data_IF_001447571505
#
_entry.id   IF_001447571505
#
_cell.length_a   1.000
_cell.length_b   1.000
_cell.length_c   1.000
_cell.angle_alpha   90.00
_cell.angle_beta   90.00
_cell.angle_gamma   90.00
#
_symmetry.space_group_name_H-M   'P 1'
#
loop_
_entity.id
_entity.type
_entity.pdbx_description
1 polymer ?
#
# COMPACT_ATOMS: atom_id res chain seq x y z
N UNK A 1 7.58 8.62 17.43
CA UNK A 1 7.15 7.56 18.32
C UNK A 1 6.41 6.23 18.23
N UNK A 2 7.36 4.97 18.03
CA UNK A 2 6.73 3.97 18.19
C UNK A 2 5.86 3.31 19.09
N UNK A 3 4.75 3.02 18.94
CA UNK A 3 3.52 2.58 19.97
C UNK A 3 3.33 1.04 20.03
N UNK A 4 3.53 0.69 18.76
CA UNK A 4 3.56 -1.20 18.52
C UNK A 4 4.68 -1.62 18.37
N UNK A 5 5.11 -2.39 19.27
CA UNK A 5 6.64 -3.61 19.24
C UNK A 5 6.23 -4.78 19.04
N UNK A 6 6.42 -5.61 17.85
CA UNK A 6 6.38 -7.40 17.81
C UNK A 6 7.89 -7.31 18.08
N UNK A 7 7.80 -9.20 18.32
CA UNK A 7 8.87 -9.81 18.07
C UNK A 7 7.41 -11.39 18.24
N UNK A 8 7.83 -12.21 17.30
CA UNK A 8 7.59 -13.53 16.83
C UNK A 8 8.22 -14.37 16.56
N UNK A 9 8.24 -15.30 17.04
CA UNK A 9 9.77 -16.41 17.08
C UNK A 9 8.51 -18.19 17.15
N UNK A 10 9.19 -19.01 16.77
CA UNK A 10 9.08 -20.19 17.02
C UNK A 10 8.81 -20.82 15.08
N UNK A 11 8.05 -21.95 15.09
CA UNK A 11 7.74 -22.34 13.82
C UNK A 11 6.53 -22.87 13.87
N UNK A 12 6.29 -22.80 12.73
CA UNK A 12 4.80 -22.92 12.18
C UNK A 12 4.59 -24.23 11.07
N UNK A 13 4.22 -25.15 10.95
CA UNK A 13 4.43 -26.60 9.69
C UNK A 13 5.72 -26.13 9.26
N UNK A 14 6.27 -25.65 8.09
CA UNK A 14 7.44 -25.52 7.64
C UNK A 14 8.08 -24.24 7.47
N UNK A 15 7.32 -23.81 8.38
CA UNK A 15 8.22 -21.78 8.22
C UNK A 15 8.75 -21.65 9.63
N UNK A 16 9.86 -21.10 9.73
CA UNK A 16 10.10 -20.69 10.97
C UNK A 16 9.89 -19.26 10.81
N UNK A 17 9.73 -19.02 12.33
CA UNK A 17 9.49 -17.95 12.25
C UNK A 17 10.84 -17.04 13.35
N UNK A 18 11.12 -15.59 12.57
CA UNK A 18 11.74 -14.65 13.52
C UNK A 18 11.91 -13.22 12.82
N UNK A 19 10.66 -12.91 13.12
CA UNK A 19 9.82 -11.37 12.72
C UNK A 19 10.37 -10.83 14.24
N UNK A 20 10.94 -9.25 13.59
CA UNK A 20 10.66 -8.26 14.61
C UNK A 20 10.77 -6.89 13.87
N UNK A 21 9.88 -5.82 14.95
CA UNK A 21 9.33 -4.48 13.96
C UNK A 21 8.50 -3.56 15.37
N UNK A 22 9.44 -2.60 14.96
CA UNK A 22 8.76 -1.24 15.98
C UNK A 22 7.76 -0.95 14.63
N UNK A 23 6.74 -0.72 15.00
CA UNK A 23 5.62 -0.45 13.96
C UNK A 23 5.22 1.27 14.72
N UNK A 24 5.19 2.32 13.76
CA UNK A 24 5.02 3.62 13.67
C UNK A 24 2.97 3.95 14.43
N UNK A 25 3.24 4.92 15.34
CA UNK A 25 1.95 5.79 15.84
C UNK A 25 1.25 6.06 14.34
N UNK A 26 1.50 5.85 13.41
CA UNK A 26 0.52 6.93 12.58
C UNK A 26 1.14 5.75 11.16
N UNK A 27 -0.43 6.49 9.82
CA UNK A 27 0.56 5.20 8.51
C UNK A 27 0.07 4.37 8.55
N UNK A 28 0.07 4.01 7.21
CA UNK A 28 -0.23 2.44 6.37
C UNK A 28 1.10 1.69 6.27
N UNK A 29 1.29 0.52 6.96
CA UNK A 29 2.18 -0.14 6.89
C UNK A 29 1.90 -0.94 5.79
N UNK A 30 2.49 -1.61 5.31
CA UNK A 30 1.84 -2.83 4.53
C UNK A 30 3.14 -3.82 4.75
N UNK A 31 2.52 -5.32 4.87
CA UNK A 31 3.51 -6.40 4.70
C UNK A 31 3.03 -7.27 3.64
N UNK A 32 4.50 -7.36 2.56
CA UNK A 32 4.31 -8.01 1.43
C UNK A 32 5.45 -8.90 1.45
N UNK A 33 5.00 -10.16 0.79
CA UNK A 33 5.98 -11.09 0.57
C UNK A 33 5.46 -12.03 -0.35
N UNK A 34 5.71 -13.28 -0.86
CA UNK A 34 5.36 -14.49 -1.15
C UNK A 34 3.93 -14.88 -0.87
N UNK A 35 2.64 -15.69 -1.88
CA UNK A 35 1.99 -16.55 -0.69
C UNK A 35 2.96 -17.40 0.12
N UNK A 36 2.38 -18.16 0.86
CA UNK A 36 3.08 -18.70 2.10
C UNK A 36 4.18 -17.78 3.30
N UNK A 37 4.67 -16.94 3.06
CA UNK A 37 5.38 -16.05 3.17
C UNK A 37 5.17 -16.40 5.21
N UNK A 38 4.22 -16.50 5.78
CA UNK A 38 3.78 -16.40 6.58
C UNK A 38 3.00 -14.88 7.89
N UNK A 39 2.91 -13.67 6.47
CA UNK A 39 2.25 -12.62 6.76
C UNK A 39 1.09 -12.74 7.56
N UNK A 40 -0.20 -13.23 7.35
CA UNK A 40 -1.10 -13.60 8.23
C UNK A 40 -0.72 -14.23 9.55
N UNK A 41 0.07 -15.23 9.52
CA UNK A 41 0.45 -15.52 11.01
C UNK A 41 1.07 -14.51 11.89
N UNK A 42 1.60 -14.02 11.09
CA UNK A 42 2.19 -12.47 12.00
C UNK A 42 1.27 -11.58 12.56
N UNK A 43 0.06 -11.46 11.92
CA UNK A 43 -0.53 -10.63 12.13
C UNK A 43 -1.22 -11.47 13.08
N UNK A 44 -1.55 -12.37 12.79
CA UNK A 44 -2.59 -13.10 13.94
C UNK A 44 -1.77 -13.68 15.29
N UNK A 45 -0.42 -13.65 15.69
CA UNK A 45 0.10 -13.53 16.48
C UNK A 45 0.34 -11.81 17.09
N UNK A 46 0.71 -11.02 16.33
CA UNK A 46 0.19 -9.77 17.09
C UNK A 46 -0.91 -9.62 17.63
N UNK A 47 -2.15 -10.01 16.76
CA UNK A 47 -3.66 -9.63 17.63
C UNK A 47 -4.13 -10.82 18.86
N UNK A 48 -3.03 -11.85 19.31
CA UNK A 48 -2.98 -12.32 20.25
C UNK A 48 -4.05 -13.89 19.65
N UNK A 49 -4.03 -14.43 18.56
CA UNK A 49 -4.41 -15.49 18.20
C UNK A 49 -3.94 -16.66 17.98
N UNK A 50 -2.18 -16.65 17.88
CA UNK A 50 -1.48 -17.52 17.59
C UNK A 50 -1.30 -18.18 19.14
N UNK A 51 -1.33 -19.70 19.40
CA UNK A 51 -1.01 -20.49 20.50
C UNK A 51 0.36 -21.01 20.74
N UNK A 52 0.94 -21.27 19.10
CA UNK A 52 2.00 -22.46 18.80
C UNK A 52 3.44 -21.13 18.77
N UNK A 53 3.07 -19.70 18.57
CA UNK A 53 4.87 -18.51 18.53
C UNK A 53 5.01 -18.26 20.19
N UNK A 54 6.29 -18.29 20.07
CA UNK A 54 6.62 -17.09 21.35
C UNK A 54 6.27 -15.77 20.80
N UNK A 55 5.83 -14.69 21.47
CA UNK A 55 5.76 -13.50 21.21
C UNK A 55 5.94 -12.55 22.37
N UNK A 56 6.63 -11.51 21.71
CA UNK A 56 6.77 -9.84 22.74
C UNK A 56 6.00 -9.41 22.03
N UNK A 57 4.86 -8.57 22.35
CA UNK A 57 4.09 -7.55 21.99
C UNK A 57 3.98 -6.66 22.91
N UNK A 58 4.34 -5.45 22.84
CA UNK A 58 4.10 -4.35 23.38
C UNK A 58 3.50 -3.28 22.70
N UNK A 59 2.24 -2.59 23.50
CA UNK A 59 1.73 -1.73 22.91
C UNK A 59 1.28 -0.54 23.98
N UNK A 60 2.02 0.78 23.80
CA UNK A 60 1.97 1.57 24.48
C UNK A 60 2.27 1.45 26.37
N UNK A 61 3.75 0.97 26.15
CA UNK A 61 4.24 0.48 27.22
C UNK A 61 3.87 -0.47 27.63
N UNK A 62 2.74 -1.34 27.85
CA UNK A 62 2.32 -2.54 27.91
C UNK A 62 2.58 -3.35 27.26
N UNK A 63 2.86 -4.63 28.61
CA UNK A 63 3.53 -5.97 27.67
C UNK A 63 2.36 -6.77 27.69
N UNK A 64 1.75 -7.43 26.58
CA UNK A 64 0.41 -7.93 26.39
C UNK A 64 0.75 -9.65 26.54
N UNK A 65 2.42 -10.34 26.75
CA UNK A 65 2.57 -11.39 26.98
C UNK A 65 2.90 -11.73 28.00
N UNK A 66 3.39 -10.55 29.47
CA UNK A 66 3.60 -10.86 30.38
C UNK A 66 2.87 -12.10 31.47
N UNK A 67 3.19 -12.43 32.76
CA UNK A 67 2.55 -12.83 33.38
C UNK A 67 1.17 -13.30 33.38
N UNK A 68 0.04 -11.99 33.05
CA UNK A 68 -1.11 -12.36 32.67
C UNK A 68 -1.24 -11.80 31.55
N UNK A 69 -0.82 -12.98 30.39
CA UNK A 69 -1.01 -13.20 29.24
C UNK A 69 -2.40 -12.07 28.51
N UNK A 70 -2.32 -10.99 27.98
CA UNK A 70 -3.66 -10.78 27.47
C UNK A 70 -4.15 -11.17 26.01
N UNK A 71 -5.25 -11.68 26.56
CA UNK A 71 -6.33 -12.41 25.10
C UNK A 71 -6.46 -11.48 24.13
N UNK A 72 -6.68 -11.95 23.31
CA UNK A 72 -7.27 -11.33 21.37
C UNK A 72 -8.37 -10.51 21.80
N UNK A 73 -9.37 -10.87 22.44
CA UNK A 73 -10.45 -10.33 22.35
C UNK A 73 -10.14 -8.75 23.58
N UNK A 74 -9.03 -8.41 24.36
CA UNK A 74 -8.95 -7.53 25.12
C UNK A 74 -7.65 -6.65 24.58
N UNK A 75 -6.83 -7.38 23.81
CA UNK A 75 -6.11 -6.31 22.95
C UNK A 75 -7.00 -4.84 22.11
N UNK A 76 -6.46 -3.86 22.23
CA UNK A 76 -6.98 -2.95 21.13
C UNK A 76 -6.67 -2.76 19.94
N UNK A 77 -6.51 -3.84 19.53
CA UNK A 77 -6.82 -4.08 17.73
C UNK A 77 -7.83 -4.42 17.38
N UNK A 78 -8.36 -3.87 16.10
CA UNK A 78 -9.58 -4.40 14.77
C UNK A 78 -8.43 -5.18 14.15
N UNK A 79 -9.46 -6.51 14.08
CA UNK A 79 -8.39 -7.60 13.14
C UNK A 79 -9.79 -8.08 12.19
N UNK A 80 -9.79 -7.91 11.18
CA UNK A 80 -10.00 -8.50 9.93
C UNK A 80 -9.09 -9.18 9.18
N UNK A 81 -9.27 -10.66 8.88
CA UNK A 81 -8.73 -11.84 8.66
C UNK A 81 -9.42 -12.09 7.06
N UNK A 82 -8.80 -12.88 6.08
CA UNK A 82 -8.96 -13.19 4.42
C UNK A 82 -10.49 -13.64 4.58
N UNK A 83 -10.95 -14.44 5.64
CA UNK A 83 -12.16 -15.10 5.22
C UNK A 83 -13.13 -14.72 6.13
N UNK A 84 -14.25 -13.51 5.91
CA UNK A 84 -15.02 -12.76 6.71
C UNK A 84 -15.98 -13.42 7.17
N UNK A 85 -16.06 -13.32 8.98
CA UNK A 85 -16.79 -14.00 9.27
C UNK A 85 -18.11 -12.99 10.03
N UNK A 86 -19.58 -13.71 10.01
CA UNK A 86 -20.29 -12.42 10.19
C UNK A 86 -21.18 -13.65 11.49
N UNK A 87 -21.97 -12.94 12.07
CA UNK A 87 -23.12 -13.84 13.38
C UNK A 87 -24.17 -14.33 11.93
N UNK A 88 -24.02 -15.26 11.36
CA UNK A 88 -25.00 -15.50 10.84
C UNK A 88 -26.54 -15.62 11.39
N UNK A 89 -26.74 -16.02 12.47
CA UNK A 89 -28.10 -15.60 12.82
C UNK A 89 -28.89 -14.39 13.01
N UNK A 90 -27.66 -13.50 13.35
CA UNK A 90 -28.33 -11.66 13.07
C UNK A 90 -27.98 -11.44 11.68
N UNK A 91 -29.09 -10.29 11.61
CA UNK A 91 -29.39 -9.23 10.70
C UNK A 91 -27.60 -8.31 11.00
N UNK A 92 -27.69 -7.67 9.63
CA UNK A 92 -26.15 -6.81 9.55
C UNK A 92 -26.52 -5.64 10.44
N UNK A 93 -27.47 -5.02 10.42
CA UNK A 93 -27.82 -4.11 11.21
C UNK A 93 -27.31 -4.62 12.78
N UNK A 94 -27.36 -6.00 13.01
CA UNK A 94 -27.10 -6.46 14.20
C UNK A 94 -26.36 -6.63 14.89
N UNK A 95 -25.36 -7.37 13.75
CA UNK A 95 -24.14 -7.76 13.44
C UNK A 95 -23.48 -6.00 13.87
N UNK A 96 -23.02 -5.03 13.32
CA UNK A 96 -22.72 -3.74 13.41
C UNK A 96 -23.16 -3.35 14.84
N UNK A 97 -24.53 -3.15 15.41
CA UNK A 97 -24.75 -2.79 17.13
C UNK A 97 -23.91 -3.93 17.79
N UNK A 98 -23.90 -4.96 17.37
CA UNK A 98 -23.26 -5.74 18.74
C UNK A 98 -21.52 -5.31 18.70
N UNK A 99 -20.68 -4.98 17.74
CA UNK A 99 -19.31 -4.27 17.76
C UNK A 99 -19.50 -3.21 18.20
N UNK A 100 -20.43 -2.61 18.16
CA UNK A 100 -20.68 -0.99 18.43
C UNK A 100 -20.96 -1.30 20.54
N UNK A 101 -21.46 -2.35 20.60
CA UNK A 101 -21.99 -2.54 21.94
C UNK A 101 -20.37 -2.87 22.83
N UNK A 102 -19.77 -3.38 22.34
CA UNK A 102 -18.57 -4.12 22.53
C UNK A 102 -17.42 -3.02 22.48
N UNK A 103 -17.33 -2.07 23.43
CA UNK A 103 -16.58 -1.09 23.45
C UNK A 103 -15.36 -1.78 24.07
N UNK A 104 -14.19 -1.83 23.56
CA UNK A 104 -12.61 -1.87 23.63
C UNK A 104 -12.70 -1.11 24.68
N UNK A 105 -12.20 -0.86 25.73
CA UNK A 105 -11.58 0.33 26.46
C UNK A 105 -10.45 1.11 25.63
N UNK A 106 -11.24 1.92 24.72
CA UNK A 106 -10.08 2.66 24.10
C UNK A 106 -9.56 3.78 24.78
N UNK A 107 -8.28 3.48 24.85
CA UNK A 107 -7.14 3.94 25.46
C UNK A 107 -7.75 5.82 24.87
N UNK A 108 -7.97 6.01 23.67
CA UNK A 108 -8.21 7.53 23.50
C UNK A 108 -9.41 7.62 22.83
N UNK A 109 -10.35 8.27 23.56
CA UNK A 109 -12.45 8.75 22.87
C UNK A 109 -12.06 9.81 21.49
N UNK A 110 -11.13 10.14 21.04
CA UNK A 110 -10.85 11.02 19.90
C UNK A 110 -10.69 10.37 18.95
N UNK A 111 -10.63 9.53 18.35
CA UNK A 111 -10.37 8.22 17.47
C UNK A 111 -11.87 7.89 16.99
N UNK A 112 -13.10 8.40 17.15
CA UNK A 112 -14.65 7.64 17.17
C UNK A 112 -14.86 8.02 15.47
N UNK A 113 -15.37 6.98 14.83
CA UNK A 113 -15.52 7.34 13.34
C UNK A 113 -17.37 7.11 13.80
N UNK A 114 -18.08 8.10 13.63
CA UNK A 114 -19.30 8.14 13.55
C UNK A 114 -20.16 6.44 12.12
N UNK A 115 -20.79 6.03 13.25
CA UNK A 115 -21.70 5.07 12.34
C UNK A 115 -22.21 4.91 11.47
N UNK A 116 -23.08 6.25 11.18
CA UNK A 116 -23.17 6.92 10.07
C UNK A 116 -22.91 7.61 9.22
N UNK A 117 -21.33 7.89 8.73
CA UNK A 117 -20.47 7.74 8.32
C UNK A 117 -19.89 6.70 7.74
N UNK A 118 -19.49 5.63 8.74
CA UNK A 118 -19.03 4.16 7.75
C UNK A 118 -19.84 3.92 7.01
N UNK A 119 -21.64 3.77 7.36
CA UNK A 119 -22.27 2.63 7.03
C UNK A 119 -22.69 3.85 5.16
N UNK A 120 -22.46 4.84 5.34
CA UNK A 120 -22.50 5.79 3.98
C UNK A 120 -21.30 5.78 3.08
N UNK A 121 -20.02 5.80 3.58
CA UNK A 121 -18.75 5.27 2.89
C UNK A 121 -18.87 4.24 2.45
N UNK A 122 -19.59 2.66 3.09
CA UNK A 122 -19.24 1.45 2.71
C UNK A 122 -20.52 1.18 2.25
N UNK A 123 -20.90 1.81 1.65
CA UNK A 123 -22.90 1.67 0.59
C UNK A 123 -23.12 0.58 1.46
N UNK A 124 -23.83 0.51 2.98
CA UNK A 124 -23.92 -0.94 3.79
C UNK A 124 -25.33 -0.45 3.98
N UNK A 125 -26.40 0.61 3.77
CA UNK A 125 -27.92 1.27 3.73
C UNK A 125 -28.42 -0.30 3.38
N UNK A 126 -28.46 -0.60 2.04
CA UNK A 126 -29.33 -1.93 1.25
C UNK A 126 -29.37 -2.75 1.98
N UNK A 127 -28.21 -3.18 2.61
CA UNK A 127 -27.83 -4.22 3.33
C UNK A 127 -27.91 -4.42 4.71
N UNK A 128 -28.64 -3.39 5.44
CA UNK A 128 -28.49 -3.53 7.08
C UNK A 128 -29.63 -4.44 7.69
N UNK A 129 -30.93 -4.45 6.79
CA UNK A 129 -32.12 -5.45 6.85
C UNK A 129 -31.82 -7.14 6.56
N UNK A 130 -30.64 -7.09 5.27
CA UNK A 130 -30.11 -9.14 4.95
C UNK A 130 -29.79 -9.69 6.33
N UNK A 131 -29.61 -10.93 5.96
CA UNK A 131 -28.39 -11.71 6.78
C UNK A 131 -27.24 -11.75 6.15
N UNK A 132 -26.61 -12.53 6.54
CA UNK A 132 -25.26 -12.74 5.95
C UNK A 132 -25.16 -13.64 4.76
N UNK A 133 -26.19 -15.00 4.79
CA UNK A 133 -26.37 -15.54 3.16
C UNK A 133 -26.77 -14.94 2.40
N UNK A 134 -27.45 -13.49 2.57
CA UNK A 134 -27.79 -13.16 1.33
C UNK A 134 -26.82 -12.06 0.59
N UNK A 135 -25.56 -12.34 1.40
CA UNK A 135 -24.51 -11.45 0.77
C UNK A 135 -23.38 -11.96 -0.35
N UNK A 136 -23.14 -11.24 -1.32
CA UNK A 136 -22.06 -11.36 -1.84
C UNK A 136 -20.47 -11.37 -1.18
N UNK A 137 -19.46 -11.24 -1.31
CA UNK A 137 -18.44 -11.73 -1.25
C UNK A 137 -17.63 -10.72 -0.74
N UNK A 138 -18.04 -9.22 -1.43
CA UNK A 138 -17.59 -8.24 -1.29
C UNK A 138 -18.46 -7.08 -0.55
N UNK A 139 -19.56 -7.34 -0.41
CA UNK A 139 -20.62 -7.30 0.46
C UNK A 139 -20.42 -7.75 1.85
N UNK A 140 -19.73 -9.07 2.55
CA UNK A 140 -19.30 -9.69 3.34
C UNK A 140 -17.92 -8.81 3.78
N UNK A 141 -16.98 -8.59 3.15
CA UNK A 141 -15.88 -7.79 3.36
C UNK A 141 -16.30 -6.35 4.17
N UNK A 142 -17.39 -6.03 3.65
CA UNK A 142 -17.80 -4.39 3.64
C UNK A 142 -18.34 -4.31 4.60
N UNK A 143 -19.03 -5.07 5.39
CA UNK A 143 -19.60 -5.21 6.83
C UNK A 143 -18.69 -5.66 7.78
N UNK A 144 -17.56 -6.79 7.59
CA UNK A 144 -17.23 -7.15 8.65
C UNK A 144 -15.51 -6.01 8.57
N UNK A 145 -15.79 -5.14 7.12
CA UNK A 145 -14.43 -3.86 7.92
C UNK A 145 -15.17 -3.05 9.18
N UNK A 146 -16.45 -2.22 8.49
CA UNK A 146 -17.41 -1.66 9.09
C UNK A 146 -17.61 -2.19 11.05
N UNK A 147 -17.56 -3.37 11.20
CA UNK A 147 -17.90 -4.18 12.34
C UNK A 147 -16.47 -3.95 12.80
N UNK A 148 -15.36 -4.18 12.40
CA UNK A 148 -14.04 -4.11 13.12
C UNK A 148 -13.75 -2.61 13.16
N UNK A 149 -14.40 -1.90 12.59
CA UNK A 149 -14.02 -0.23 12.97
C UNK A 149 -14.77 0.03 14.24
N UNK A 150 -15.99 -0.59 14.10
CA UNK A 150 -16.99 -0.30 15.17
C UNK A 150 -16.46 -0.16 16.62
N UNK A 151 -15.77 -1.26 16.49
CA UNK A 151 -15.06 -1.96 18.29
C UNK A 151 -13.95 -0.58 18.46
N UNK A 152 -13.80 0.34 17.94
CA UNK A 152 -13.02 1.75 18.10
C UNK A 152 -11.40 1.37 18.33
N UNK A 153 -11.18 0.30 17.48
CA UNK A 153 -9.66 0.10 17.20
C UNK A 153 -8.84 1.27 17.85
N UNK A 154 -7.27 0.82 18.59
CA UNK A 154 -6.37 1.80 18.84
C UNK A 154 -5.13 1.37 17.08
N UNK A 155 -5.44 0.57 16.90
CA UNK A 155 -4.54 -0.38 15.35
C UNK A 155 -5.57 -1.21 14.57
N UNK A 156 -5.57 -0.96 13.57
CA UNK A 156 -6.33 -1.49 12.99
C UNK A 156 -5.22 -3.20 11.71
N UNK A 157 -5.46 -3.86 11.91
CA UNK A 157 -5.36 -5.05 11.07
C UNK A 157 -5.75 -5.37 9.94
N UNK A 158 -5.65 -5.47 9.06
CA UNK A 158 -6.07 -5.96 7.46
C UNK A 158 -5.45 -6.93 7.08
N UNK A 159 -5.69 -8.36 6.89
CA UNK A 159 -5.80 -9.31 5.90
C UNK A 159 -6.25 -9.12 4.93
N UNK A 160 -5.86 -9.20 3.59
CA UNK A 160 -6.17 -9.07 2.14
C UNK A 160 -7.56 -8.60 2.10
N UNK A 161 -7.71 -7.45 2.60
CA UNK A 161 -9.08 -7.14 2.69
C UNK A 161 -10.03 -6.64 1.26
N UNK A 162 -9.47 -6.64 0.16
CA UNK A 162 -9.70 -6.21 -1.07
C UNK A 162 -9.93 -7.73 -2.04
N UNK A 163 -9.53 -8.88 -1.52
CA UNK A 163 -9.67 -10.10 -2.23
C UNK A 163 -10.19 -10.25 -2.87
N UNK A 164 -12.14 -10.16 -2.85
CA UNK A 164 -13.19 -10.43 -3.63
C UNK A 164 -13.93 -9.39 -3.75
N UNK A 165 -13.33 -8.24 -4.01
CA UNK A 165 -13.80 -7.16 -4.04
C UNK A 165 -14.08 -6.51 -5.35
N UNK A 166 -14.79 -5.84 -6.57
CA UNK A 166 -14.57 -5.74 -7.61
C UNK A 166 -13.61 -4.29 -7.88
N UNK A 167 -12.84 -3.98 -9.06
CA UNK A 167 -11.65 -2.86 -9.15
C UNK A 167 -12.62 -1.57 -8.75
N UNK A 168 -13.56 -1.14 -9.14
CA UNK A 168 -14.57 -0.20 -8.67
C UNK A 168 -14.79 0.28 -7.51
N UNK A 169 -14.84 -0.46 -6.93
CA UNK A 169 -15.05 -0.64 -5.26
C UNK A 169 -13.93 -0.72 -4.78
N UNK A 170 -12.81 -1.25 -5.17
CA UNK A 170 -11.57 -1.32 -4.83
C UNK A 170 -10.48 -0.12 -4.63
N UNK A 171 -11.18 1.13 -5.68
CA UNK A 171 -10.88 2.36 -5.37
C UNK A 171 -11.56 3.32 -3.71
N UNK A 172 -12.45 3.19 -4.11
CA UNK A 172 -13.29 3.58 -3.06
C UNK A 172 -13.18 2.95 -1.64
N UNK A 173 -12.39 2.44 -1.48
CA UNK A 173 -12.35 1.76 -0.37
C UNK A 173 -10.82 2.19 -0.16
N UNK A 174 -9.71 2.22 -0.94
CA UNK A 174 -8.43 2.53 -0.31
C UNK A 174 -8.51 3.73 -0.14
N UNK A 175 -9.56 4.86 -0.90
CA UNK A 175 -9.48 6.53 -0.34
C UNK A 175 -10.13 6.42 1.11
N UNK A 176 -11.10 5.65 1.73
CA UNK A 176 -11.67 5.20 2.34
C UNK A 176 -10.90 5.12 3.68
N UNK A 177 -9.84 4.17 3.75
CA UNK A 177 -8.86 3.89 4.83
C UNK A 177 -8.13 4.66 4.77
N UNK A 178 -7.77 5.62 3.55
CA UNK A 178 -6.33 6.47 4.07
C UNK A 178 -7.49 7.71 5.11
N UNK A 179 -8.22 7.95 4.44
CA UNK A 179 -9.16 9.33 5.14
C UNK A 179 -9.51 8.25 6.74
N UNK A 180 -9.37 7.37 6.90
CA UNK A 180 -9.48 6.53 8.39
C UNK A 180 -8.02 6.78 8.81
N UNK A 181 -6.90 6.69 8.38
CA UNK A 181 -5.74 6.69 9.08
C UNK A 181 -5.91 8.07 9.04
N UNK A 182 -6.00 9.03 7.92
CA UNK A 182 -5.36 10.14 8.44
C UNK A 182 -6.44 11.48 8.78
N UNK A 183 -7.73 11.39 8.88
CA UNK A 183 -8.76 11.85 9.82
C UNK A 183 -8.74 11.81 10.96
N UNK A 184 -9.04 10.05 11.46
CA UNK A 184 -8.85 9.65 12.58
C UNK A 184 -7.94 8.93 13.33
N UNK A 185 -6.70 9.30 12.40
CA UNK A 185 -5.20 8.93 13.28
C UNK A 185 -5.18 7.33 13.34
N UNK A 186 -6.21 6.46 12.93
CA UNK A 186 -5.68 5.18 13.36
C UNK A 186 -4.59 4.74 12.66
N UNK A 187 -3.46 4.51 12.69
CA UNK A 187 -2.73 3.01 12.08
C UNK A 187 -3.48 2.09 11.66
N UNK A 188 -2.70 1.53 10.31
CA UNK A 188 -2.82 0.59 9.95
C UNK A 188 -2.32 -0.17 9.45
N UNK A 189 -2.07 -1.27 9.79
CA UNK A 189 -1.38 -2.72 9.29
C UNK A 189 -1.70 -3.37 8.23
N UNK A 190 -1.74 -3.18 6.94
CA UNK A 190 -2.03 -3.83 5.96
C UNK A 190 -1.32 -5.12 4.99
N UNK A 191 -2.03 -6.21 4.68
CA UNK A 191 -1.48 -7.35 4.15
C UNK A 191 -2.25 -7.39 2.74
N UNK A 192 -1.54 -7.46 1.57
CA UNK A 192 -1.76 -7.82 0.64
C UNK A 192 -0.49 -8.17 -0.44
N UNK A 193 -1.22 -8.85 -2.04
CA UNK A 193 -0.28 -8.83 -2.70
C UNK A 193 -0.52 -8.52 -3.74
N UNK A 194 -0.95 -7.21 -3.35
CA UNK A 194 -1.60 -6.56 -5.07
C UNK A 194 0.10 -5.26 -4.97
N UNK A 195 0.65 -5.38 -6.17
CA UNK A 195 1.41 -4.28 -6.01
C UNK A 195 0.46 -2.60 -6.28
N UNK A 196 -0.60 -2.83 -6.80
CA UNK A 196 -1.47 -1.44 -6.86
C UNK A 196 -1.84 -1.14 -5.90
N UNK A 197 -2.64 -1.79 -5.11
CA UNK A 197 -2.63 -1.55 -3.50
C UNK A 197 -1.64 -0.45 -3.17
N UNK A 198 -0.88 -1.39 -3.05
CA UNK A 198 0.64 -0.85 -2.38
C UNK A 198 0.80 0.54 -2.73
N UNK A 199 0.94 0.75 -3.55
CA UNK A 199 1.25 2.30 -4.67
C UNK A 199 0.54 3.22 -3.77
N UNK A 200 -0.68 2.99 -4.08
CA UNK A 200 -2.02 3.57 -3.38
C UNK A 200 -1.80 4.42 -2.54
N UNK A 201 -1.71 2.93 -1.16
CA UNK A 201 -2.40 3.22 0.06
C UNK A 201 -1.11 3.18 0.84
N UNK A 202 -0.07 2.38 0.71
CA UNK A 202 1.75 2.47 2.07
C UNK A 202 1.89 3.52 2.05
N UNK A 203 2.17 4.19 3.42
CA UNK A 203 3.43 4.83 3.72
C UNK A 203 4.93 4.19 3.57
N UNK A 204 4.48 2.76 4.47
CA UNK A 204 5.86 1.94 4.34
C UNK A 204 5.62 0.56 4.44
N UNK A 205 6.85 0.11 4.03
CA UNK A 205 6.48 -1.26 3.48
C UNK A 205 7.58 -2.15 4.13
N UNK A 206 7.31 -3.42 4.67
CA UNK A 206 8.06 -4.42 5.28
C UNK A 206 8.19 -5.77 4.42
N UNK A 207 8.91 -6.05 4.13
CA UNK A 207 8.71 -7.24 3.35
C UNK A 207 9.30 -8.46 4.31
N UNK A 208 8.33 -9.39 3.37
CA UNK A 208 8.43 -10.82 4.21
C UNK A 208 8.95 -11.97 3.63
N UNK A 209 9.76 -12.52 3.87
CA UNK A 209 9.70 -14.55 3.14
C UNK A 209 10.03 -15.13 4.26
N UNK A 210 9.63 -15.86 4.30
CA UNK A 210 9.74 -17.67 5.22
C UNK A 210 9.98 -17.35 6.54
N UNK A 211 9.02 -16.20 6.77
CA UNK A 211 8.57 -15.69 8.55
C UNK A 211 9.60 -14.97 8.98
N UNK A 212 10.27 -13.91 8.30
CA UNK A 212 11.55 -12.98 8.17
C UNK A 212 11.26 -12.17 7.87
N UNK A 213 11.85 -10.97 8.13
CA UNK A 213 11.52 -9.71 8.06
C UNK A 213 12.80 -9.43 7.28
N UNK A 214 13.23 -8.97 5.81
CA UNK A 214 14.31 -9.28 4.64
C UNK A 214 14.60 -7.51 4.91
N UNK A 215 13.56 -6.87 4.63
CA UNK A 215 13.62 -5.32 4.19
C UNK A 215 12.75 -4.72 5.06
N UNK A 216 12.64 -3.34 4.88
CA UNK A 216 11.63 -2.14 5.17
C UNK A 216 12.21 -0.92 5.34
N UNK A 217 11.09 0.04 4.57
CA UNK A 217 11.37 1.43 4.88
C UNK A 217 10.16 1.93 4.18
N UNK A 218 10.47 3.47 3.88
CA UNK A 218 9.34 4.33 3.15
C UNK A 218 9.24 3.65 1.22
N UNK A 219 7.84 3.84 1.04
CA UNK A 219 7.67 2.95 -0.53
C UNK A 219 8.26 3.23 -1.47
N UNK A 220 8.48 4.43 -1.90
CA UNK A 220 9.46 4.90 -2.83
C UNK A 220 11.14 4.46 -2.59
N UNK A 221 11.49 4.21 -1.42
CA UNK A 221 12.81 4.04 -1.25
C UNK A 221 12.72 1.85 -1.61
N UNK A 222 11.96 1.36 -0.78
CA UNK A 222 12.08 -0.29 -0.83
C UNK A 222 11.43 -0.29 -2.23
N UNK A 223 10.98 0.33 -3.00
CA UNK A 223 10.57 0.05 -4.44
C UNK A 223 11.72 -0.38 -4.91
N UNK A 224 12.93 0.82 -4.91
CA UNK A 224 13.87 0.68 -5.65
C UNK A 224 15.08 -0.58 -5.15
N UNK A 225 14.78 -1.15 -4.21
CA UNK A 225 15.74 -1.90 -2.95
C UNK A 225 15.99 -3.43 -3.84
N UNK A 226 17.25 -3.92 -4.03
CA UNK A 226 17.25 -5.38 -4.74
C UNK A 226 16.01 -6.23 -4.19
N UNK A 227 15.89 -6.10 -2.56
CA UNK A 227 15.16 -6.78 -1.69
C UNK A 227 13.55 -6.95 -2.24
N UNK A 228 13.19 -5.84 -2.69
CA UNK A 228 12.11 -6.24 -3.34
C UNK A 228 11.97 -6.43 -4.50
N UNK A 229 12.83 -6.12 -5.42
CA UNK A 229 12.70 -6.58 -6.64
C UNK A 229 13.68 -8.16 -7.10
N UNK A 230 13.83 -8.54 -6.48
CA UNK A 230 14.08 -10.27 -6.12
C UNK A 230 12.54 -11.09 -5.84
N UNK A 231 11.75 -9.96 -5.05
CA UNK A 231 10.50 -10.99 -4.47
C UNK A 231 9.39 -10.83 -5.38
N UNK A 232 9.30 -9.54 -6.12
CA UNK A 232 8.11 -9.71 -6.77
C UNK A 232 8.76 -10.31 -8.07
N UNK A 233 10.09 -10.70 -8.56
CA UNK A 233 10.08 -10.91 -10.15
C UNK A 233 10.65 -9.57 -11.12
N UNK A 234 11.62 -9.77 -12.02
CA UNK A 234 11.84 -8.40 -12.63
C UNK A 234 10.45 -8.31 -13.61
N UNK A 235 9.37 -8.82 -13.98
CA UNK A 235 8.71 -8.26 -15.00
C UNK A 235 7.37 -7.15 -14.53
N UNK A 236 7.64 -7.19 -12.74
CA UNK A 236 6.18 -6.38 -12.12
C UNK A 236 7.29 -5.07 -11.78
N UNK A 237 8.77 -4.88 -11.84
CA UNK A 237 8.98 -3.78 -11.44
C UNK A 237 8.59 -2.04 -11.99
N UNK A 238 8.60 -1.42 -11.08
CA UNK A 238 7.63 0.13 -10.92
C UNK A 238 8.14 1.00 -10.41
N UNK A 239 7.77 2.09 -10.77
CA UNK A 239 8.38 2.79 -9.90
C UNK A 239 6.95 3.91 -9.10
N UNK A 240 7.02 4.89 -8.36
CA UNK A 240 5.98 5.52 -7.58
C UNK A 240 6.90 7.04 -7.73
N UNK A 241 6.32 8.03 -8.37
CA UNK A 241 6.01 8.97 -7.79
C UNK A 241 4.99 9.92 -7.79
N UNK A 242 5.54 10.88 -7.11
CA UNK A 242 4.60 12.18 -6.35
C UNK A 242 4.57 13.20 -7.23
N UNK A 243 3.59 13.95 -7.50
CA UNK A 243 3.01 15.38 -8.36
C UNK A 243 2.39 16.07 -7.79
N UNK A 244 2.19 17.19 -7.68
CA UNK A 244 1.14 18.21 -7.13
C UNK A 244 0.62 18.62 -8.79
N UNK A 245 -0.93 18.08 -8.77
CA UNK A 245 -1.74 18.55 -9.70
C UNK A 245 -1.69 19.75 -9.71
N UNK A 246 -1.49 20.66 -11.23
CA UNK A 246 -1.00 21.79 -11.93
C UNK A 246 -2.30 22.32 -12.73
N UNK A 247 -2.52 21.65 -13.79
CA UNK A 247 -4.05 21.65 -14.53
C UNK A 247 -4.75 20.30 -14.60
N UNK A 248 -6.18 20.50 -14.94
CA UNK A 248 -6.95 19.93 -14.96
C UNK A 248 -7.78 19.72 -16.14
N UNK A 249 -8.06 18.86 -17.46
CA UNK A 249 -8.79 19.34 -18.57
C UNK A 249 -9.61 18.15 -18.88
N UNK A 250 -10.96 18.68 -18.46
CA UNK A 250 -12.35 17.58 -18.59
C UNK A 250 -12.50 17.32 -19.56
N UNK A 251 -12.26 18.08 -20.81
CA UNK A 251 -13.00 17.83 -22.15
C UNK A 251 -11.91 16.64 -22.70
N UNK A 252 -10.35 16.70 -22.33
CA UNK A 252 -10.12 15.37 -22.61
C UNK A 252 -9.58 14.40 -21.43
N UNK A 253 -9.92 14.78 -20.37
CA UNK A 253 -10.33 13.78 -19.03
C UNK A 253 -8.89 13.61 -19.38
N UNK A 254 -7.69 14.72 -18.87
CA UNK A 254 -6.02 14.63 -18.48
C UNK A 254 -6.32 14.97 -17.52
N UNK A 255 -4.74 14.98 -16.46
CA UNK A 255 -5.28 15.56 -15.52
C UNK A 255 -2.97 16.13 -15.55
N UNK A 256 -2.48 16.97 -15.57
CA UNK A 256 -1.40 17.75 -15.75
C UNK A 256 -0.85 17.58 -14.45
N UNK A 257 0.43 16.86 -13.98
CA UNK A 257 1.55 16.94 -12.61
C UNK A 257 2.49 17.57 -12.71
N UNK A 258 2.77 18.51 -11.71
CA UNK A 258 4.41 19.20 -11.89
C UNK A 258 5.25 17.64 -10.67
N UNK A 259 5.95 17.21 -11.22
CA UNK A 259 7.03 15.98 -10.63
C UNK A 259 8.25 17.11 -10.82
N UNK A 260 8.73 17.61 -9.69
CA UNK A 260 9.89 18.03 -9.83
C UNK A 260 9.97 19.21 -10.42
N UNK A 261 9.08 20.26 -10.60
CA UNK A 261 9.15 21.33 -11.82
C UNK A 261 9.64 20.76 -13.47
N UNK A 262 8.74 19.15 -13.41
CA UNK A 262 8.51 18.71 -14.76
C UNK A 262 7.03 17.84 -15.22
N UNK A 263 6.81 18.02 -16.23
CA UNK A 263 5.44 17.90 -16.42
C UNK A 263 5.24 16.49 -16.77
N UNK A 264 3.76 16.06 -16.38
CA UNK A 264 3.59 14.50 -16.37
C UNK A 264 2.18 14.57 -16.67
N UNK A 265 1.83 14.21 -17.94
CA UNK A 265 0.34 14.23 -18.26
C UNK A 265 -0.50 12.85 -17.85
N UNK A 266 -1.24 12.71 -17.40
CA UNK A 266 -1.74 11.56 -16.73
C UNK A 266 -3.25 11.53 -17.07
N UNK A 267 -4.16 10.29 -17.50
CA UNK A 267 -5.49 10.48 -17.53
C UNK A 267 -6.43 10.25 -16.56
N UNK A 268 -7.85 10.80 -16.87
CA UNK A 268 -8.21 11.19 -16.12
C UNK A 268 -8.39 12.23 -15.01
N UNK A 269 -9.13 12.50 -14.01
CA UNK A 269 -9.17 14.00 -13.13
C UNK A 269 -9.41 13.49 -11.55
N UNK A 270 -8.02 12.43 -11.45
CA UNK A 270 -8.15 11.95 -10.00
C UNK A 270 -8.07 13.12 -8.83
N UNK A 271 -7.82 14.34 -9.18
CA UNK A 271 -7.77 15.28 -7.62
C UNK A 271 -7.69 16.75 -8.21
N UNK A 272 -8.11 17.40 -7.54
CA UNK A 272 -8.25 18.99 -7.61
C UNK A 272 -7.05 19.59 -7.61
N UNK A 273 -6.84 20.46 -8.15
CA UNK A 273 -5.47 21.52 -8.48
C UNK A 273 -4.93 21.65 -7.00
N UNK A 274 -3.49 21.72 -6.90
CA UNK A 274 -3.07 21.94 -5.57
C UNK A 274 -2.52 20.39 -4.86
N UNK A 275 -3.39 19.20 -4.93
CA UNK A 275 -3.37 18.13 -4.19
C UNK A 275 -2.00 17.50 -4.92
N UNK A 276 -1.87 16.53 -3.94
CA UNK A 276 -0.41 15.42 -4.17
C UNK A 276 -1.24 14.42 -4.47
N UNK A 277 -0.67 13.97 -5.40
CA UNK A 277 -0.92 12.19 -5.93
C UNK A 277 0.33 11.45 -6.30
N UNK A 278 0.03 10.43 -5.94
CA UNK A 278 1.00 9.12 -6.61
C UNK A 278 0.91 8.32 -7.55
N UNK A 279 1.30 8.42 -8.71
CA UNK A 279 1.52 7.85 -10.04
C UNK A 279 2.57 6.80 -9.96
N UNK A 280 2.23 5.33 -10.46
CA UNK A 280 2.99 3.46 -11.00
C UNK A 280 2.72 4.05 -12.05
N UNK A 281 4.54 3.72 -12.45
CA UNK A 281 5.18 3.68 -13.82
C UNK A 281 5.67 2.30 -13.91
N UNK A 282 5.21 1.42 -14.63
CA UNK A 282 5.86 0.45 -15.01
C UNK A 282 7.38 0.17 -15.70
N UNK A 283 8.08 -0.23 -15.28
CA UNK A 283 9.82 -0.15 -15.90
C UNK A 283 9.77 -0.44 -17.46
N UNK A 284 8.41 -1.19 -17.50
CA UNK A 284 8.98 -1.90 -18.88
C UNK A 284 7.96 -0.65 -20.34
N UNK A 285 7.15 0.03 -19.80
CA UNK A 285 6.47 1.12 -20.26
C UNK A 285 7.33 2.68 -20.22
N UNK A 286 8.66 2.34 -19.87
CA UNK A 286 9.34 3.62 -20.33
C UNK A 286 10.78 3.41 -21.16
N UNK A 287 10.65 4.57 -22.38
CA UNK A 287 11.40 4.20 -23.13
C UNK A 287 12.81 5.64 -22.43
N UNK A 288 14.38 5.15 -23.15
CA UNK A 288 14.95 6.08 -22.11
C UNK A 288 16.21 6.20 -23.83
N UNK A 289 16.76 7.92 -23.76
CA UNK A 289 16.84 8.12 -24.87
C UNK A 289 18.02 8.82 -24.30
N UNK A 290 19.54 9.23 -24.62
CA UNK A 290 20.46 9.96 -24.49
C UNK A 290 19.78 11.52 -25.16
N UNK A 291 19.24 11.46 -26.29
CA UNK A 291 18.87 12.80 -26.81
C UNK A 291 17.20 13.04 -27.19
N UNK A 292 16.98 14.17 -26.96
CA UNK A 292 16.12 14.73 -27.01
C UNK A 292 14.96 14.24 -28.15
N UNK A 293 13.97 13.28 -27.92
CA UNK A 293 12.92 13.07 -29.15
C UNK A 293 12.40 13.83 -29.47
N UNK A 294 12.15 14.61 -31.13
CA UNK A 294 11.28 15.26 -31.53
C UNK A 294 10.21 14.38 -32.02
N UNK A 295 9.06 14.07 -31.52
CA UNK A 295 7.83 13.23 -32.18
C UNK A 295 7.20 13.10 -31.71
N UNK A 296 5.78 14.05 -32.22
CA UNK A 296 4.46 14.10 -31.18
C UNK A 296 3.60 12.97 -30.86
N UNK A 297 4.47 11.66 -31.30
CA UNK A 297 3.77 10.70 -30.62
C UNK A 297 3.64 10.44 -29.12
N UNK A 298 4.84 11.29 -28.48
CA UNK A 298 5.50 10.65 -26.89
C UNK A 298 4.82 12.18 -26.36
N UNK A 299 3.97 11.94 -25.27
CA UNK A 299 3.35 12.90 -24.51
C UNK A 299 3.87 13.74 -23.03
N UNK A 300 4.78 12.20 -22.67
CA UNK A 300 5.68 12.76 -21.40
C UNK A 300 6.75 12.59 -21.31
N UNK A 301 7.87 13.35 -21.20
CA UNK A 301 9.00 13.98 -21.73
C UNK A 301 9.35 13.99 -19.98
N UNK A 302 10.32 13.32 -19.43
CA UNK A 302 10.94 13.68 -17.93
C UNK A 302 12.73 13.76 -18.29
N UNK A 303 13.60 14.61 -17.90
CA UNK A 303 14.93 14.57 -18.09
C UNK A 303 15.30 13.93 -16.10
N UNK A 304 16.64 13.37 -16.60
CA UNK A 304 16.88 12.47 -15.90
C UNK A 304 18.19 12.32 -15.34
N UNK A 305 19.19 12.06 -14.33
CA UNK A 305 20.24 11.05 -14.45
C UNK A 305 20.76 9.56 -14.23
N UNK A 306 21.53 9.08 -14.98
CA UNK A 306 21.20 7.72 -14.75
C UNK A 306 22.32 7.17 -13.59
N UNK A 307 21.57 6.80 -12.25
CA UNK A 307 22.05 6.72 -11.41
C UNK A 307 23.40 5.15 -11.46
N UNK A 308 22.34 4.19 -12.20
CA UNK A 308 22.81 2.92 -11.52
C UNK A 308 22.21 1.90 -13.09
N UNK A 309 22.99 1.23 -13.47
CA UNK A 309 22.78 -0.05 -14.80
C UNK A 309 22.69 -1.40 -13.78
N UNK A 310 21.96 -2.21 -13.78
CA UNK A 310 21.77 -3.46 -13.37
C UNK A 310 21.29 -4.44 -14.82
N UNK A 311 22.68 -5.10 -14.77
CA UNK A 311 22.33 -6.16 -16.09
C UNK A 311 21.24 -7.33 -15.46
N UNK A 312 20.64 -8.33 -15.99
CA UNK A 312 19.78 -9.08 -15.75
C UNK A 312 20.34 -10.23 -15.84
N UNK A 313 21.07 -11.07 -15.26
CA UNK A 313 21.90 -12.57 -15.54
C UNK A 313 21.27 -13.32 -16.67
N UNK A 314 21.51 -13.71 -17.84
CA UNK A 314 20.73 -15.29 -18.45
C UNK A 314 19.15 -14.43 -19.22
N UNK A 315 19.33 -13.02 -19.30
CA UNK A 315 18.05 -12.50 -19.94
C UNK A 315 18.48 -11.48 -21.22
N UNK A 316 17.84 -10.96 -22.00
CA UNK A 316 17.95 -9.87 -22.82
C UNK A 316 17.68 -8.12 -22.11
N UNK A 317 17.71 -8.29 -20.83
CA UNK A 317 17.25 -6.92 -20.50
C UNK A 317 17.95 -6.29 -19.56
N UNK A 318 18.29 -5.26 -19.61
CA UNK A 318 19.27 -4.15 -18.42
C UNK A 318 18.22 -3.24 -17.79
N UNK A 319 18.29 -2.88 -16.51
CA UNK A 319 17.51 -2.26 -15.56
C UNK A 319 18.27 -0.67 -15.45
N UNK A 320 17.71 0.04 -15.59
CA UNK A 320 18.37 1.86 -15.70
C UNK A 320 17.60 2.34 -14.37
N UNK A 321 18.13 2.48 -13.29
CA UNK A 321 17.80 3.49 -12.32
C UNK A 321 18.39 5.01 -12.65
N UNK A 322 17.30 5.87 -13.00
CA UNK A 322 17.24 7.27 -13.36
C UNK A 322 16.96 8.60 -12.03
N UNK A 323 17.57 9.21 -11.77
CA UNK A 323 16.98 9.80 -10.58
C UNK A 323 16.29 11.20 -11.52
N UNK A 324 15.07 11.62 -11.46
CA UNK A 324 14.65 12.69 -11.99
C UNK A 324 15.61 14.23 -11.33
N UNK A 325 15.83 14.69 -12.22
CA UNK A 325 16.48 16.25 -12.14
C UNK A 325 15.13 17.41 -11.98
N UNK A 326 15.20 17.93 -10.57
CA UNK A 326 14.56 18.82 -10.47
C UNK A 326 14.84 20.18 -11.46
N UNK A 327 13.72 20.72 -11.84
CA UNK A 327 14.31 21.43 -13.17
C UNK A 327 14.54 23.26 -12.59
N UNK A 328 14.22 23.23 -11.45
CA UNK A 328 14.28 24.72 -10.62
C UNK A 328 15.90 24.44 -10.03
N UNK A 329 15.92 23.25 -9.09
CA UNK A 329 17.08 23.09 -8.43
C UNK A 329 18.40 22.68 -9.39
N UNK A 330 18.37 22.23 -10.27
CA UNK A 330 18.85 21.04 -10.56
C UNK A 330 19.36 19.93 -9.93
N UNK A 331 18.92 19.46 -9.09
CA UNK A 331 19.49 18.77 -7.91
C UNK A 331 18.63 17.56 -8.43
N UNK A 332 19.09 16.20 -8.05
CA UNK A 332 18.06 14.86 -8.52
C UNK A 332 17.53 14.81 -6.95
N UNK A 333 16.08 14.37 -7.41
CA UNK A 333 15.42 14.38 -6.82
C UNK A 333 14.56 12.52 -7.07
N UNK A 334 13.09 12.70 -7.39
CA UNK A 334 13.06 10.82 -7.46
C UNK A 334 13.49 9.64 -8.56
N UNK A 335 12.98 9.19 -8.32
CA UNK A 335 13.70 7.82 -9.12
C UNK A 335 12.91 7.23 -9.75
N UNK A 336 13.24 6.71 -10.88
CA UNK A 336 12.24 6.02 -11.95
C UNK A 336 13.44 4.45 -12.50
N UNK A 337 12.94 3.66 -12.79
CA UNK A 337 13.24 2.24 -13.00
C UNK A 337 12.83 2.18 -14.61
N UNK A 338 13.78 2.48 -15.70
CA UNK A 338 13.61 1.76 -17.01
C UNK A 338 14.10 0.42 -17.12
N UNK A 339 13.56 -0.42 -17.59
CA UNK A 339 13.86 -1.72 -18.39
C UNK A 339 13.50 -2.01 -20.36
N UNK A 340 15.13 -1.93 -20.25
CA UNK A 340 15.68 -1.71 -21.85
C UNK A 340 16.57 -3.04 -22.05
N UNK A 341 16.71 -3.33 -23.65
CA UNK A 341 17.20 -4.43 -23.70
C UNK A 341 18.36 -4.16 -23.65
N UNK A 342 19.59 -5.20 -22.88
CA UNK A 342 20.41 -5.79 -23.23
C UNK A 342 21.24 -4.43 -24.73
N UNK A 343 20.66 -4.97 -25.76
CA UNK A 343 20.85 -4.37 -27.10
C UNK A 343 20.80 -2.96 -27.20
N UNK A 344 19.57 -2.21 -26.88
CA UNK A 344 19.29 -0.58 -26.68
C UNK A 344 20.16 -0.17 -25.43
N UNK A 345 20.78 -0.70 -24.81
CA UNK A 345 21.22 -0.40 -23.85
C UNK A 345 22.90 -0.16 -24.28
N UNK A 346 23.53 -0.64 -25.24
CA UNK A 346 24.88 -1.02 -25.42
C UNK A 346 24.71 -0.02 -26.77
N UNK A 347 23.47 -0.15 -27.70
CA UNK A 347 23.63 0.74 -28.79
C UNK A 347 23.22 2.27 -28.69
N UNK A 348 22.79 2.40 -27.54
CA UNK A 348 22.62 3.92 -27.32
C UNK A 348 23.86 4.39 -26.27
N UNK A 349 24.53 3.90 -25.61
CA UNK A 349 25.76 3.96 -24.88
C UNK A 349 25.49 4.55 -23.52
N UNK A 350 24.36 3.74 -23.02
CA UNK A 350 23.83 4.46 -21.53
C UNK A 350 24.80 4.44 -20.88
N UNK A 351 25.63 5.31 -20.21
CA UNK A 351 26.33 5.17 -19.21
C UNK A 351 26.25 5.68 -18.04
N UNK A 352 26.07 5.26 -16.44
CA UNK A 352 26.63 5.54 -15.10
C UNK A 352 26.64 7.64 -15.23
N UNK A 353 26.22 8.17 -14.43
CA UNK A 353 26.07 9.87 -15.05
C UNK A 353 25.56 10.45 -15.75
N UNK A 354 25.18 9.43 -16.81
CA UNK A 354 24.87 10.14 -18.35
C UNK A 354 22.96 10.70 -17.68
N UNK A 355 23.30 11.82 -18.37
CA UNK A 355 21.96 12.63 -18.50
C UNK A 355 21.03 12.01 -19.67
N UNK A 356 20.04 11.48 -19.36
CA UNK A 356 18.78 11.00 -20.48
C UNK A 356 17.77 11.96 -20.22
N UNK A 357 16.55 11.37 -21.23
CA UNK A 357 15.49 11.81 -21.33
C UNK A 357 14.46 10.49 -20.97
N UNK A 358 13.28 10.41 -20.56
CA UNK A 358 12.52 9.52 -20.02
C UNK A 358 11.39 9.71 -20.61
N UNK A 359 10.97 8.66 -21.58
CA UNK A 359 9.47 8.93 -22.42
C UNK A 359 8.45 8.06 -21.47
N UNK A 360 7.52 8.36 -21.57
CA UNK A 360 6.22 8.05 -20.83
C UNK A 360 5.58 8.01 -21.90
N UNK A 361 4.47 7.15 -22.20
CA UNK A 361 3.23 7.05 -22.66
C UNK A 361 1.99 7.35 -21.67
N UNK A 362 0.89 8.10 -21.20
CA UNK A 362 -0.14 8.24 -20.33
C UNK A 362 -0.75 7.55 -20.66
N UNK A 363 -1.26 6.17 -21.60
CA UNK A 363 -2.13 5.12 -21.56
C UNK A 363 -0.90 4.11 -20.60
N UNK A 364 0.10 4.27 -20.37
CA UNK A 364 1.29 3.05 -19.42
C UNK A 364 1.00 3.73 -18.06
N UNK A 365 0.39 4.97 -17.79
CA UNK A 365 0.24 5.06 -16.42
C UNK A 365 -1.17 4.46 -15.44
N UNK A 366 -1.12 4.16 -14.66
CA UNK A 366 -1.81 3.13 -13.42
C UNK A 366 -2.85 4.52 -13.40
N UNK A 367 -4.43 3.71 -13.70
CA UNK A 367 -5.61 5.17 -13.72
C UNK A 367 -5.66 5.64 -12.29
N UNK A 368 -4.97 5.25 -11.01
CA UNK A 368 -5.44 5.84 -9.93
C UNK A 368 -4.56 6.61 -9.18
N UNK A 369 -4.53 7.91 -9.68
CA UNK A 369 -3.85 8.93 -8.82
C UNK A 369 -4.46 8.92 -7.90
N UNK A 370 -4.47 9.09 -6.18
CA UNK A 370 -5.00 9.59 -5.50
C UNK A 370 -4.35 10.78 -4.59
N UNK A 371 -5.71 11.36 -4.23
CA UNK A 371 -5.49 12.40 -3.40
C UNK A 371 -4.90 12.27 -1.96
N UNK A 372 -3.50 12.88 -1.86
CA UNK A 372 -3.60 13.26 -0.89
C UNK A 372 -3.23 14.39 -0.28
N UNK A 373 -4.34 14.79 0.76
CA UNK A 373 -4.74 16.09 1.49
C UNK A 373 -4.15 15.28 2.86
#
# INVERSE_FOLDING_TARGET
>A
MTDLYARVEGKVGNITFNFEHSFKSKGITVLYGPNGAGKSTIISAIAGFSKNLKTTITYKNVDFESTNKVPAYKRPFGTMFQNPILFEHLKIKDNLEFAEKRKKSSINSEKIIPKKELIDHLDLVPLLERYPEDLSGGEKLRVVLARTILTKPAYLFLDEPMSEIDIRYKAKLLIFLKMINRKYKIPILYITHSLEEISQIADELILINKGKKIDYGILPEILNNKSFQSLIGKFESSSVLEGTVIASNDLLNITTLDINGQKLIIPGNPASEGNNIRVRIRSRDILVSPIKLTSPVVENELEGLILKVEKENNTAFTEVVIALVDSKTNDLAQKIRARVTTYNYQKLNLNTNSRVFVYISSVSIDRQAYQSN
#
